data_IF_661008735129
#
_entry.id   IF_661008735129
#
_cell.length_a   1.000
_cell.length_b   1.000
_cell.length_c   1.000
_cell.angle_alpha   90.00
_cell.angle_beta   90.00
_cell.angle_gamma   90.00
#
_symmetry.space_group_name_H-M   'P 1'
#
loop_
_entity.id
_entity.type
_entity.pdbx_description
1 polymer ?
#
# COMPACT_ATOMS: atom_id res chain seq x y z
N UNK A 1 0.14 9.95 25.69
CA UNK A 1 0.31 10.22 24.47
C UNK A 1 1.08 8.72 23.81
N UNK A 2 0.08 8.41 23.47
CA UNK A 2 0.41 6.77 22.94
C UNK A 2 1.50 6.68 21.87
N UNK A 3 2.44 5.84 21.57
CA UNK A 3 3.37 6.13 21.03
C UNK A 3 2.63 5.51 19.21
N UNK A 4 2.53 6.01 18.06
CA UNK A 4 2.11 6.02 16.87
C UNK A 4 3.49 5.11 16.43
N UNK A 5 3.26 3.73 15.77
CA UNK A 5 4.28 3.66 14.94
C UNK A 5 3.92 3.24 13.50
N UNK A 6 4.89 3.50 12.29
CA UNK A 6 4.47 3.03 10.80
C UNK A 6 5.25 1.57 10.83
N UNK A 7 3.81 0.30 10.71
CA UNK A 7 4.35 -0.38 10.18
C UNK A 7 3.59 -1.01 8.94
N UNK A 8 5.20 -2.33 8.37
CA UNK A 8 4.46 -2.44 6.89
C UNK A 8 3.51 -3.52 7.17
N UNK A 9 2.59 -3.77 6.24
CA UNK A 9 1.56 -4.24 5.73
C UNK A 9 1.85 -5.74 5.90
N UNK A 10 0.76 -6.74 6.56
CA UNK A 10 0.83 -8.14 6.81
C UNK A 10 0.10 -8.47 6.50
N UNK A 11 -0.30 -10.01 6.42
CA UNK A 11 -1.58 -11.00 5.79
C UNK A 11 -2.81 -10.59 7.26
N UNK A 12 -2.47 -9.98 8.60
CA UNK A 12 -3.33 -9.80 9.54
C UNK A 12 -4.67 -8.40 9.30
N UNK A 13 -3.69 -7.26 8.22
CA UNK A 13 -4.55 -6.40 7.97
C UNK A 13 -5.30 -6.36 6.75
N UNK A 14 -5.72 -7.82 6.32
CA UNK A 14 -6.22 -7.73 5.06
C UNK A 14 -7.43 -7.15 4.81
N UNK A 15 -8.66 -7.29 5.86
CA UNK A 15 -9.47 -7.14 5.94
C UNK A 15 -9.87 -5.55 6.33
N UNK A 16 -8.69 -4.98 6.97
CA UNK A 16 -9.19 -3.20 7.28
C UNK A 16 -8.65 -2.81 5.99
N UNK A 17 -7.74 -3.55 5.20
CA UNK A 17 -7.54 -2.40 3.69
C UNK A 17 -8.39 -3.00 2.50
N UNK A 18 -9.17 -4.05 2.92
CA UNK A 18 -9.81 -4.46 1.90
C UNK A 18 -11.26 -3.35 2.26
N UNK A 19 -11.17 -3.15 3.53
CA UNK A 19 -12.44 -2.54 3.37
C UNK A 19 -12.31 -0.45 3.11
N UNK A 20 -11.12 -0.21 3.68
CA UNK A 20 -10.13 1.19 3.60
C UNK A 20 -10.75 1.12 1.41
N UNK A 21 -10.26 0.20 0.86
CA UNK A 21 -10.61 -0.21 -0.39
C UNK A 21 -12.10 0.01 -1.12
N UNK A 22 -12.32 -0.55 -0.31
CA UNK A 22 -13.89 -0.85 -0.80
C UNK A 22 -14.94 0.60 -0.72
N UNK A 23 -14.67 1.63 0.38
CA UNK A 23 -15.26 2.68 0.80
C UNK A 23 -15.27 3.83 0.05
N UNK A 24 -13.63 3.94 -0.61
CA UNK A 24 -13.37 4.52 -1.95
C UNK A 24 -14.37 4.08 -2.81
N UNK A 25 -13.91 3.01 -3.08
CA UNK A 25 -14.69 2.43 -4.36
C UNK A 25 -16.25 2.63 -4.29
N UNK A 26 -17.29 3.01 -3.01
CA UNK A 26 -18.29 3.00 -3.08
C UNK A 26 -18.76 4.70 -3.03
N UNK A 27 -17.91 5.31 -2.93
CA UNK A 27 -17.54 6.79 -2.88
C UNK A 27 -17.27 7.58 -4.00
N UNK A 28 -16.72 6.45 -5.02
CA UNK A 28 -15.98 6.98 -6.31
C UNK A 28 -15.07 7.89 -6.33
N UNK A 29 -14.33 7.80 -4.86
CA UNK A 29 -13.05 8.58 -4.72
C UNK A 29 -12.14 8.34 -5.21
N UNK A 30 -11.03 8.96 -5.72
CA UNK A 30 -9.37 9.12 -5.63
C UNK A 30 -8.64 7.82 -5.00
N UNK A 31 -8.16 7.31 -5.20
CA UNK A 31 -7.26 6.43 -4.34
C UNK A 31 -5.40 6.55 -4.60
N UNK A 32 -5.30 8.03 -4.67
CA UNK A 32 -3.87 8.22 -4.78
C UNK A 32 -2.60 7.79 -3.48
N UNK A 33 -1.71 7.34 -4.10
CA UNK A 33 -0.26 7.15 -3.26
C UNK A 33 -0.92 5.46 -2.85
N UNK A 34 -1.98 4.48 -3.15
CA UNK A 34 -2.57 3.36 -2.43
C UNK A 34 -1.70 2.27 -2.82
N UNK A 35 -0.30 2.31 -3.64
CA UNK A 35 0.41 1.18 -4.06
C UNK A 35 -0.92 0.48 -5.04
N UNK A 36 -1.33 1.33 -6.20
CA UNK A 36 -2.86 0.78 -7.16
C UNK A 36 -3.61 0.09 -6.43
N UNK A 37 -3.80 -0.14 -5.06
CA UNK A 37 -4.82 -1.27 -4.26
C UNK A 37 -6.39 -0.99 -5.05
N UNK A 38 -6.20 0.16 -5.89
CA UNK A 38 -7.82 0.23 -6.41
C UNK A 38 -7.74 -0.87 -7.27
N UNK A 39 -6.67 -1.16 -7.94
CA UNK A 39 -6.78 -1.93 -9.17
C UNK A 39 -6.62 -3.25 -9.16
N UNK A 40 -5.54 -3.79 -8.28
CA UNK A 40 -5.10 -5.30 -8.34
C UNK A 40 -6.50 -5.93 -7.74
N UNK A 41 -6.07 -7.35 -7.86
CA UNK A 41 -6.83 -8.69 -8.27
C UNK A 41 -7.11 -9.04 -6.80
N UNK A 42 -6.38 -9.00 -5.88
CA UNK A 42 -6.49 -9.32 -4.52
C UNK A 42 -5.51 -8.73 -3.63
N UNK A 43 -5.65 -8.75 -2.26
CA UNK A 43 -5.33 -8.57 -1.23
C UNK A 43 -3.80 -8.94 -1.20
N UNK A 44 -3.51 -10.61 -1.56
CA UNK A 44 -2.22 -11.14 -1.81
C UNK A 44 -1.39 -10.30 -3.15
N UNK A 45 -1.87 -10.29 -3.85
CA UNK A 45 -0.96 -9.34 -5.39
C UNK A 45 -0.73 -8.05 -4.82
N UNK A 46 -1.30 -7.38 -4.17
CA UNK A 46 -1.10 -6.24 -3.73
C UNK A 46 0.17 -6.41 -2.50
N UNK A 47 -0.13 -7.17 -1.68
CA UNK A 47 0.82 -7.04 -0.76
C UNK A 47 2.39 -7.76 -1.28
N UNK A 48 1.93 -8.70 -1.92
CA UNK A 48 3.04 -8.92 -3.35
C UNK A 48 4.00 -8.14 -3.87
N UNK A 49 3.32 -7.11 -4.24
CA UNK A 49 3.70 -5.93 -5.31
C UNK A 49 4.09 -5.04 -4.41
N UNK A 50 3.53 -4.58 -3.16
CA UNK A 50 4.29 -3.65 -2.66
C UNK A 50 5.62 -4.03 -1.69
N UNK A 51 5.78 -5.54 -1.26
CA UNK A 51 7.17 -6.59 -0.71
C UNK A 51 7.97 -6.22 -2.05
N UNK A 52 7.80 -6.66 -3.17
CA UNK A 52 8.59 -6.34 -4.29
C UNK A 52 9.28 -5.08 -4.89
N UNK A 53 8.31 -4.05 -4.57
CA UNK A 53 8.78 -2.73 -5.01
C UNK A 53 9.77 -2.56 -4.22
N UNK A 54 9.71 -2.81 -2.63
CA UNK A 54 10.26 -2.23 -1.51
C UNK A 54 11.99 -3.40 -1.36
N UNK A 55 12.27 -4.74 -2.01
CA UNK A 55 13.32 -5.02 -2.36
C UNK A 55 14.35 -5.08 -3.40
N UNK A 56 13.45 -4.48 -4.70
CA UNK A 56 13.69 -4.45 -6.26
C UNK A 56 14.44 -2.84 -6.02
N UNK A 57 15.60 -2.22 -6.83
CA UNK A 57 16.05 -1.58 -7.68
C UNK A 57 15.20 -0.77 -8.72
N UNK A 58 14.42 -1.99 -9.01
CA UNK A 58 13.70 -2.20 -10.82
C UNK A 58 12.48 -1.94 -10.61
N UNK A 59 11.66 -1.12 -11.28
CA UNK A 59 10.18 -1.24 -11.02
C UNK A 59 9.72 -1.38 -12.41
N UNK A 60 7.96 -1.85 -11.78
CA UNK A 60 7.56 -1.73 -13.14
C UNK A 60 7.65 -0.73 -14.32
N UNK A 61 7.23 -1.10 -15.74
CA UNK A 61 7.34 0.16 -16.45
C UNK A 61 6.19 0.97 -16.19
N UNK A 62 6.41 2.44 -15.75
CA UNK A 62 5.21 3.27 -15.75
C UNK A 62 4.38 3.55 -13.76
N UNK A 63 5.37 2.71 -13.28
CA UNK A 63 5.74 2.47 -11.73
C UNK A 63 6.23 4.23 -11.35
N UNK A 64 5.66 4.82 -10.31
CA UNK A 64 6.12 5.66 -9.89
C UNK A 64 6.05 5.42 -8.36
N UNK A 65 7.29 5.19 -7.84
CA UNK A 65 8.02 5.17 -6.52
C UNK A 65 8.17 6.58 -5.34
N UNK A 66 8.18 7.22 -4.77
CA UNK A 66 8.67 8.11 -3.97
C UNK A 66 9.04 7.44 -2.54
N UNK A 67 10.47 6.99 -2.92
CA UNK A 67 11.22 6.93 -1.87
C UNK A 67 11.89 7.91 -0.64
N UNK A 68 11.37 8.37 0.90
CA UNK A 68 11.47 9.09 1.62
C UNK A 68 11.98 8.00 2.85
N UNK A 69 13.66 8.11 3.36
CA UNK A 69 14.29 8.00 4.26
C UNK A 69 13.88 8.78 5.18
N UNK A 70 12.47 8.42 6.16
CA UNK A 70 12.16 9.16 7.10
C UNK A 70 13.05 8.81 8.54
N UNK A 71 14.72 8.78 8.80
CA UNK A 71 14.82 8.59 9.99
C UNK A 71 14.34 8.91 10.94
N UNK A 72 13.24 7.99 11.87
CA UNK A 72 12.63 8.40 12.78
C UNK A 72 13.83 8.20 13.90
N UNK A 73 14.62 9.42 14.69
CA UNK A 73 15.06 9.44 15.55
C UNK A 73 14.59 9.38 16.78
#
# INVERSE_FOLDING_TARGET
MDKIQLISPTKEFESQVMQYRKEFLECNESMAGASDLRRVKSFEAWLKAINDNLQDETLEEGSLVQRYWIDLD
#
